data_IF_768469267199
#
_entry.id   IF_768469267199
#
_cell.length_a   1.000
_cell.length_b   1.000
_cell.length_c   1.000
_cell.angle_alpha   90.00
_cell.angle_beta   90.00
_cell.angle_gamma   90.00
#
_symmetry.space_group_name_H-M   'P 1'
#
loop_
_entity.id
_entity.type
_entity.pdbx_description
1 polymer ?
#
# COMPACT_ATOMS: atom_id res chain seq x y z
N UNK A 1 28.39 -11.52 -18.53
CA UNK A 1 28.10 -10.91 -16.96
C UNK A 1 27.20 -11.78 -16.35
N UNK A 2 27.47 -12.10 -15.21
CA UNK A 2 26.03 -12.81 -14.94
C UNK A 2 25.17 -12.38 -13.88
N UNK A 3 23.65 -12.14 -14.22
CA UNK A 3 23.29 -11.26 -13.16
C UNK A 3 22.62 -12.48 -12.09
N UNK A 4 22.69 -11.68 -11.03
CA UNK A 4 22.34 -12.31 -9.44
C UNK A 4 20.76 -11.97 -9.76
N UNK A 5 20.14 -12.76 -9.35
CA UNK A 5 18.86 -12.16 -9.11
C UNK A 5 18.73 -11.92 -7.10
N UNK A 6 18.69 -11.07 -7.19
CA UNK A 6 18.57 -10.59 -5.61
C UNK A 6 17.05 -10.73 -4.86
N UNK A 7 17.68 -11.59 -4.01
CA UNK A 7 15.84 -12.13 -3.19
C UNK A 7 15.24 -10.68 -2.77
N UNK A 8 15.90 -9.50 -2.87
CA UNK A 8 15.46 -7.96 -2.11
C UNK A 8 14.45 -7.83 -3.18
N UNK A 9 14.29 -8.65 -4.38
CA UNK A 9 13.58 -7.75 -5.53
C UNK A 9 13.21 -8.32 -5.69
N UNK A 10 12.28 -9.43 -4.85
CA UNK A 10 11.06 -9.94 -5.22
C UNK A 10 9.84 -9.52 -5.10
N UNK A 11 9.07 -9.02 -5.54
CA UNK A 11 7.73 -8.30 -5.42
C UNK A 11 6.79 -9.02 -4.85
N UNK A 12 5.92 -8.34 -3.94
CA UNK A 12 4.73 -8.53 -3.32
C UNK A 12 3.62 -7.72 -3.18
N UNK A 13 2.47 -8.78 -2.94
CA UNK A 13 1.43 -8.03 -2.89
C UNK A 13 0.96 -7.09 -1.51
N UNK A 14 0.41 -6.07 -1.47
CA UNK A 14 0.23 -5.41 -0.38
C UNK A 14 -0.86 -4.88 -0.31
N UNK A 15 -1.80 -4.87 0.78
CA UNK A 15 -3.27 -4.09 0.84
C UNK A 15 -2.65 -2.76 1.84
N UNK A 16 -3.53 -1.45 0.86
CA UNK A 16 -3.18 -0.11 1.37
C UNK A 16 -4.65 -0.19 1.91
N UNK A 17 -4.36 0.64 3.13
CA UNK A 17 -5.72 0.93 4.33
C UNK A 17 -5.46 2.04 4.38
N UNK A 18 -6.94 2.96 4.48
CA UNK A 18 -7.14 4.34 4.92
C UNK A 18 -8.50 4.66 5.23
N UNK A 19 -8.45 5.66 5.69
CA UNK A 19 -9.99 6.05 6.23
C UNK A 19 -10.58 6.95 5.83
N UNK A 20 -11.61 6.49 5.09
CA UNK A 20 -12.85 7.26 4.01
C UNK A 20 -13.81 7.47 5.05
N UNK A 21 -14.11 8.88 4.91
CA UNK A 21 -15.03 9.20 4.94
C UNK A 21 -16.81 8.97 4.32
N UNK A 22 -17.39 8.22 5.50
CA UNK A 22 -18.76 7.59 4.87
C UNK A 22 -19.75 8.17 5.39
N UNK A 23 -20.78 8.93 4.95
CA UNK A 23 -22.04 9.37 5.68
C UNK A 23 -21.26 10.16 7.07
N UNK A 24 -19.97 11.24 7.02
CA UNK A 24 -20.01 11.88 7.85
C UNK A 24 -18.88 10.76 9.18
N UNK A 25 -19.08 9.59 8.76
CA UNK A 25 -18.20 8.75 9.48
C UNK A 25 -16.84 8.27 9.00
N UNK A 26 -15.89 8.20 9.70
CA UNK A 26 -14.36 7.67 9.49
C UNK A 26 -14.42 6.40 9.57
N UNK A 27 -14.06 5.22 8.37
CA UNK A 27 -14.26 4.06 7.92
C UNK A 27 -13.15 3.63 7.48
N UNK A 28 -12.41 2.69 8.34
CA UNK A 28 -10.61 2.21 7.76
C UNK A 28 -11.20 1.04 6.92
N UNK A 29 -10.66 0.87 5.50
CA UNK A 29 -10.91 -0.14 4.51
C UNK A 29 -10.02 0.02 3.85
N UNK A 30 -9.66 -1.44 2.73
CA UNK A 30 -8.86 -1.32 2.17
C UNK A 30 -9.38 -0.37 0.81
N UNK A 31 -8.55 0.08 0.11
CA UNK A 31 -8.66 1.30 -0.53
C UNK A 31 -7.44 0.95 -2.56
N UNK A 32 -6.76 0.26 -1.95
CA UNK A 32 -5.93 -0.42 -3.26
C UNK A 32 -4.78 -1.53 -2.81
N UNK A 33 -4.51 -2.08 -3.95
CA UNK A 33 -4.05 -3.33 -4.01
C UNK A 33 -2.38 -2.49 -4.74
N UNK A 34 -1.28 -3.07 -3.92
CA UNK A 34 0.33 -2.53 -4.75
C UNK A 34 1.01 -3.69 -4.92
N UNK A 35 1.50 -4.04 -5.81
CA UNK A 35 2.69 -4.57 -5.91
C UNK A 35 4.01 -3.81 -5.50
N UNK A 36 5.01 -4.22 -4.34
CA UNK A 36 6.05 -3.42 -4.05
C UNK A 36 7.28 -5.01 -3.66
N UNK A 37 8.48 -4.30 -3.44
CA UNK A 37 9.43 -4.91 -2.53
C UNK A 37 9.06 -5.00 -1.60
N UNK A 38 8.86 -3.75 -0.72
CA UNK A 38 9.13 -4.08 0.95
C UNK A 38 7.92 -2.97 1.22
N UNK A 39 7.28 -3.05 2.11
CA UNK A 39 6.41 -2.92 3.11
C UNK A 39 6.42 -1.02 3.11
N UNK A 40 7.79 -0.28 2.97
CA UNK A 40 7.94 0.44 2.82
C UNK A 40 7.56 1.50 1.40
N UNK A 41 7.97 0.63 0.29
CA UNK A 41 7.65 1.33 -0.75
C UNK A 41 6.26 1.47 -0.93
N UNK A 42 5.45 0.25 -0.52
CA UNK A 42 3.93 0.26 -0.82
C UNK A 42 3.33 1.13 0.54
N UNK A 43 4.10 2.06 1.37
CA UNK A 43 3.50 2.46 2.04
C UNK A 43 3.32 3.82 1.58
N UNK A 44 4.56 4.03 0.77
CA UNK A 44 4.84 5.00 0.15
C UNK A 44 3.62 5.90 -1.06
N UNK A 45 3.45 3.90 -1.56
CA UNK A 45 2.62 4.53 -2.47
C UNK A 45 0.70 4.41 -2.47
N UNK A 46 0.63 4.35 -0.77
CA UNK A 46 -0.42 3.71 -0.55
C UNK A 46 -0.86 5.07 0.15
N UNK A 47 0.60 5.90 0.76
CA UNK A 47 0.36 7.44 1.40
C UNK A 47 -0.20 7.97 0.13
N UNK A 48 0.77 8.20 -1.21
CA UNK A 48 0.61 8.95 -2.09
C UNK A 48 -0.81 9.07 -2.57
N UNK A 49 -1.45 7.63 -2.62
CA UNK A 49 -2.50 7.44 -3.54
C UNK A 49 -4.02 8.06 -2.05
N UNK A 50 -3.85 7.50 -1.24
CA UNK A 50 -4.91 8.54 -0.47
C UNK A 50 -4.95 9.48 -0.47
N UNK A 51 -3.53 10.50 -0.06
CA UNK A 51 -3.69 12.11 -0.42
C UNK A 51 -4.36 12.51 -1.39
N UNK A 52 -3.98 11.42 -2.69
CA UNK A 52 -4.90 12.19 -3.94
C UNK A 52 -6.15 12.17 -3.96
N UNK A 53 -6.78 10.87 -2.80
CA UNK A 53 -8.15 10.63 -3.18
C UNK A 53 -8.83 11.49 -1.85
N UNK A 54 -8.14 12.06 -1.16
CA UNK A 54 -7.92 12.89 0.12
C UNK A 54 -8.61 11.77 0.96
N UNK A 55 -8.11 10.87 0.98
CA UNK A 55 -8.45 9.68 2.32
C UNK A 55 -7.05 10.18 3.37
N UNK A 56 -7.29 9.46 4.66
CA UNK A 56 -6.33 9.20 5.38
C UNK A 56 -5.35 8.14 5.27
N UNK A 57 -4.42 8.17 5.16
CA UNK A 57 -3.70 7.00 5.09
C UNK A 57 -3.39 5.98 6.33
N UNK A 58 -3.38 4.62 6.41
CA UNK A 58 -3.55 4.19 7.71
C UNK A 58 -2.07 3.21 7.81
N UNK A 59 -2.43 1.90 7.17
CA UNK A 59 -1.11 1.26 7.13
C UNK A 59 -1.34 0.32 5.52
N UNK A 60 -0.16 -0.54 5.44
CA UNK A 60 -0.80 -1.54 4.39
C UNK A 60 -0.40 -2.75 5.11
N UNK A 61 -0.86 -4.10 4.09
CA UNK A 61 -0.71 -5.14 4.90
C UNK A 61 -0.30 -6.18 3.65
N UNK A 62 0.94 -6.77 3.86
CA UNK A 62 1.11 -8.04 3.13
C UNK A 62 0.37 -9.39 2.85
N UNK A 63 -0.03 -9.18 1.61
CA UNK A 63 -0.62 -10.42 0.86
C UNK A 63 -0.37 -11.45 0.92
N UNK A 64 -0.08 -12.61 1.60
CA UNK A 64 0.66 -13.49 2.06
C UNK A 64 -0.27 -14.77 1.54
#
# INVERSE_FOLDING_TARGET
MTWRKNKHTKIKDFEVFAFKKIKGQRACMKVLDVQARTPDEAGKTGASFSKMMSYEYSHVREVT
#
